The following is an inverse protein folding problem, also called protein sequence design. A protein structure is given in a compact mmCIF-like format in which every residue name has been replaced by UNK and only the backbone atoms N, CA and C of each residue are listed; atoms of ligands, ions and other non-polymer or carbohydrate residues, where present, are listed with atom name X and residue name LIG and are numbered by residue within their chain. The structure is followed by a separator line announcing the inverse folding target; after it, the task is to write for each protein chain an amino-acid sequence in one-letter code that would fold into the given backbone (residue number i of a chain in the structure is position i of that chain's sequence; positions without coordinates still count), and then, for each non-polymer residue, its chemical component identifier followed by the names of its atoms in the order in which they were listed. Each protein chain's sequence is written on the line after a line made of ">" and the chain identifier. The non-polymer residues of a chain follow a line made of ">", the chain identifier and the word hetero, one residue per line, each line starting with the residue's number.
data_IF_013534890048
#
_entry.id   IF_013534890048
#
_cell.length_a   1.000
_cell.length_b   1.000
_cell.length_c   1.000
_cell.angle_alpha   90.00
_cell.angle_beta   90.00
_cell.angle_gamma   90.00
#
_symmetry.space_group_name_H-M   'P 1'
#
loop_
_entity.id
_entity.type
_entity.pdbx_description
1 polymer ?
#
# COMPACT_ATOMS: atom_id res chain seq x y z
N UNK A 1 -12.43 -8.91 9.57
CA UNK A 1 -13.49 -9.23 8.37
C UNK A 1 -11.99 -9.13 7.52
N UNK A 2 -11.85 -10.06 6.93
CA UNK A 2 -11.34 -10.31 6.10
C UNK A 2 -11.82 -10.18 4.13
N UNK A 3 -11.54 -9.15 3.52
CA UNK A 3 -11.72 -9.08 2.45
C UNK A 3 -11.40 -9.47 1.19
N UNK A 4 -11.85 -10.20 0.53
CA UNK A 4 -11.83 -11.61 -0.47
C UNK A 4 -11.95 -10.49 -1.98
N UNK A 5 -11.09 -9.95 -2.13
CA UNK A 5 -11.24 -9.63 -3.81
C UNK A 5 -11.11 -10.25 -4.85
N UNK A 6 -11.64 -11.20 -4.69
CA UNK A 6 -11.82 -12.68 -5.83
C UNK A 6 -13.29 -12.69 -6.09
N UNK A 7 -14.29 -12.05 -5.24
CA UNK A 7 -15.43 -12.30 -5.49
C UNK A 7 -16.62 -11.59 -7.14
N UNK A 8 -16.59 -11.96 -8.00
CA UNK A 8 -17.48 -11.52 -8.68
C UNK A 8 -18.62 -10.89 -8.05
N UNK A 9 -18.58 -9.16 -8.76
CA UNK A 9 -19.27 -8.60 -7.79
C UNK A 9 -20.87 -8.69 -8.37
N UNK A 10 -22.01 -9.11 -7.71
CA UNK A 10 -23.76 -9.11 -8.53
C UNK A 10 -24.10 -7.68 -8.13
N UNK A 11 -25.07 -7.61 -9.21
CA UNK A 11 -25.73 -6.28 -9.22
C UNK A 11 -26.16 -5.00 -8.38
N UNK A 12 -25.75 -5.28 -7.37
CA UNK A 12 -26.04 -4.60 -5.74
C UNK A 12 -24.85 -3.35 -5.51
N UNK A 13 -24.28 -3.09 -6.17
CA UNK A 13 -22.58 -2.31 -5.65
C UNK A 13 -22.80 -0.73 -5.95
N UNK A 14 -24.10 -0.42 -5.21
CA UNK A 14 -24.40 0.93 -4.95
C UNK A 14 -23.23 1.66 -4.26
N UNK A 15 -22.27 1.41 -3.46
CA UNK A 15 -20.78 1.31 -3.05
C UNK A 15 -20.00 1.77 -4.11
N UNK A 16 -19.88 0.76 -5.27
CA UNK A 16 -18.47 0.87 -6.49
C UNK A 16 -19.01 1.77 -7.61
N UNK A 17 -20.39 2.24 -7.90
CA UNK A 17 -21.04 2.87 -8.65
C UNK A 17 -20.96 4.55 -7.84
N UNK A 18 -21.14 4.04 -6.35
CA UNK A 18 -20.70 6.13 -6.06
C UNK A 18 -18.89 5.87 -5.93
N UNK A 19 -18.14 5.27 -5.70
CA UNK A 19 -16.65 5.18 -5.85
C UNK A 19 -16.64 5.68 -7.14
N UNK A 20 -16.77 4.52 -8.39
CA UNK A 20 -16.48 4.91 -9.42
C UNK A 20 -16.97 6.99 -10.30
N UNK A 21 -18.24 7.00 -9.94
CA UNK A 21 -18.77 8.27 -9.64
C UNK A 21 -17.75 9.27 -9.11
N UNK A 22 -17.24 9.41 -8.04
CA UNK A 22 -16.27 10.28 -7.52
C UNK A 22 -15.37 10.28 -7.94
N UNK A 23 -14.43 8.78 -8.30
CA UNK A 23 -13.04 8.92 -8.93
C UNK A 23 -12.95 9.07 -10.21
N UNK A 24 -14.27 8.59 -11.10
CA UNK A 24 -13.94 8.69 -12.33
C UNK A 24 -15.39 9.20 -13.13
N UNK A 25 -15.87 10.73 -13.23
CA UNK A 25 -17.41 10.91 -13.32
C UNK A 25 -17.75 10.68 -14.73
N UNK A 26 -18.82 10.44 -14.47
CA UNK A 26 -19.35 10.08 -16.10
C UNK A 26 -19.27 11.35 -17.11
N UNK A 27 -19.30 12.00 -16.73
CA UNK A 27 -19.68 13.16 -17.75
C UNK A 27 -18.29 13.90 -18.61
N UNK A 28 -17.07 13.77 -17.56
CA UNK A 28 -15.86 13.78 -17.83
C UNK A 28 -14.83 12.43 -18.50
N UNK A 29 -15.43 11.36 -18.07
CA UNK A 29 -14.27 10.39 -18.40
C UNK A 29 -14.87 9.66 -19.86
N UNK A 30 -16.21 10.19 -20.13
CA UNK A 30 -16.44 9.98 -21.71
C UNK A 30 -15.82 10.52 -22.73
N UNK A 31 -15.45 11.43 -22.16
CA UNK A 31 -14.23 11.95 -23.48
C UNK A 31 -12.81 11.34 -23.29
N UNK A 32 -12.68 10.61 -22.65
CA UNK A 32 -11.42 9.76 -22.68
C UNK A 32 -10.92 8.76 -23.30
N UNK A 33 -9.65 8.71 -23.95
CA UNK A 33 -9.13 7.93 -24.88
C UNK A 33 -8.87 6.27 -24.25
N UNK A 34 -9.50 5.15 -23.96
CA UNK A 34 -9.66 3.99 -23.99
C UNK A 34 -9.41 3.20 -24.71
N UNK A 35 -9.16 3.20 -25.40
CA UNK A 35 -8.95 2.50 -27.12
C UNK A 35 -7.76 1.32 -26.99
N UNK A 36 -6.99 1.50 -26.60
CA UNK A 36 -5.73 0.75 -26.24
C UNK A 36 -5.00 0.64 -25.08
N UNK A 37 -4.14 -0.85 -24.52
CA UNK A 37 -3.28 -0.70 -23.08
C UNK A 37 -2.42 0.44 -22.53
N UNK A 38 -1.85 1.18 -23.34
CA UNK A 38 -1.53 3.11 -23.18
C UNK A 38 -2.17 3.79 -22.80
N UNK A 39 -3.27 3.86 -23.72
CA UNK A 39 -4.47 5.26 -23.02
C UNK A 39 -4.88 4.53 -22.05
N UNK A 40 -5.57 3.35 -21.56
CA UNK A 40 -5.81 2.95 -19.98
C UNK A 40 -4.92 3.19 -19.34
N UNK A 41 -3.52 3.32 -19.39
CA UNK A 41 -2.46 3.98 -18.54
C UNK A 41 -2.61 5.03 -18.17
N UNK A 42 -2.77 5.97 -19.59
CA UNK A 42 -2.75 7.47 -19.20
C UNK A 42 -3.98 7.99 -18.62
N UNK A 43 -5.32 7.31 -18.52
CA UNK A 43 -6.33 7.41 -17.50
C UNK A 43 -6.38 6.58 -16.68
N UNK A 44 -5.34 6.02 -16.00
CA UNK A 44 -5.48 5.47 -14.76
C UNK A 44 -4.71 6.31 -14.36
N UNK A 45 -3.07 6.73 -14.71
CA UNK A 45 -2.45 7.60 -13.67
C UNK A 45 -3.20 9.37 -13.86
N UNK A 46 -3.83 9.95 -14.38
CA UNK A 46 -4.48 10.54 -14.28
C UNK A 46 -5.96 11.15 -13.50
N UNK A 47 -6.32 9.79 -13.19
CA UNK A 47 -7.65 9.60 -12.08
C UNK A 47 -6.58 9.05 -10.98
N UNK A 48 -5.59 8.59 -10.93
CA UNK A 48 -5.23 7.91 -9.82
C UNK A 48 -5.89 6.70 -9.60
N UNK A 49 -6.26 5.70 -10.61
CA UNK A 49 -6.58 4.49 -10.34
C UNK A 49 -5.68 3.71 -10.60
N UNK A 50 -5.87 2.07 -10.58
CA UNK A 50 -5.61 1.15 -11.40
C UNK A 50 -6.01 1.23 -13.01
N UNK A 51 -5.37 0.31 -13.53
CA UNK A 51 -5.65 0.32 -14.79
C UNK A 51 -7.21 -0.50 -15.07
N UNK A 52 -7.43 -1.39 -14.10
CA UNK A 52 -8.43 -2.68 -14.09
C UNK A 52 -9.68 -1.75 -14.09
N UNK A 53 -9.50 -0.46 -13.24
CA UNK A 53 -10.97 0.02 -12.79
C UNK A 53 -10.91 0.67 -14.19
N UNK A 54 -10.37 1.43 -14.47
CA UNK A 54 -10.42 2.48 -15.51
C UNK A 54 -11.20 1.54 -16.99
N UNK A 55 -10.16 -0.18 -17.20
CA UNK A 55 -11.19 -0.88 -18.10
C UNK A 55 -12.48 -0.99 -17.49
N UNK A 56 -12.78 -1.38 -16.26
CA UNK A 56 -14.59 -1.86 -15.40
C UNK A 56 -15.50 -0.15 -16.00
N UNK A 57 -14.85 0.89 -15.54
CA UNK A 57 -15.79 1.93 -16.09
C UNK A 57 -16.21 2.35 -17.29
N UNK A 58 -15.21 2.23 -18.11
CA UNK A 58 -15.36 2.24 -19.48
C UNK A 58 -16.45 0.91 -20.18
N UNK A 59 -16.53 -0.27 -19.36
CA UNK A 59 -17.48 -1.45 -19.83
C UNK A 59 -18.71 -0.73 -19.34
N UNK A 60 -19.16 -0.31 -17.96
CA UNK A 60 -20.07 0.28 -17.66
C UNK A 60 -21.16 1.33 -18.09
N UNK A 61 -19.69 2.75 -18.55
CA UNK A 61 -20.22 3.54 -19.46
C UNK A 61 -20.51 3.01 -20.86
N UNK A 62 -20.46 1.66 -21.36
CA UNK A 62 -20.91 0.94 -22.54
C UNK A 62 -19.24 1.91 -23.70
N UNK A 63 -18.56 2.07 -23.06
CA UNK A 63 -17.48 2.95 -24.01
C UNK A 63 -16.67 2.05 -24.89
N UNK A 64 -16.83 0.47 -24.47
CA UNK A 64 -16.14 -0.78 -24.83
C UNK A 64 -16.92 -1.87 -24.69
N UNK A 65 -16.75 -2.81 -25.52
CA UNK A 65 -17.63 -3.90 -25.48
C UNK A 65 -17.13 -4.86 -24.26
N UNK A 66 -18.29 -5.84 -23.98
CA UNK A 66 -17.56 -6.72 -22.50
C UNK A 66 -16.60 -7.82 -23.27
N UNK A 67 -16.51 -8.15 -24.49
CA UNK A 67 -15.20 -9.06 -24.94
C UNK A 67 -13.71 -8.60 -24.98
N UNK A 68 -14.06 -6.58 -25.41
CA UNK A 68 -12.93 -5.92 -25.72
C UNK A 68 -12.34 -6.17 -24.19
N UNK A 69 -13.29 -5.23 -23.22
CA UNK A 69 -12.71 -5.68 -21.88
C UNK A 69 -12.31 -6.31 -21.27
N UNK A 70 -13.13 -7.83 -21.39
CA UNK A 70 -12.28 -9.04 -20.70
C UNK A 70 -10.78 -8.92 -21.01
N UNK A 71 -10.77 -8.89 -22.41
CA UNK A 71 -9.19 -9.40 -23.40
C UNK A 71 -8.12 -8.53 -22.37
N UNK A 72 -8.67 -6.88 -22.21
CA UNK A 72 -7.97 -6.13 -21.28
C UNK A 72 -7.65 -6.20 -20.16
N UNK A 73 -8.30 -6.96 -19.12
CA UNK A 73 -8.61 -7.49 -17.76
C UNK A 73 -7.10 -8.60 -18.02
N UNK A 74 -7.81 -9.73 -18.59
CA UNK A 74 -6.57 -10.74 -18.83
C UNK A 74 -5.12 -9.89 -18.71
N UNK A 75 -4.93 -9.57 -19.96
CA UNK A 75 -3.80 -8.87 -20.49
C UNK A 75 -2.97 -8.14 -18.93
N UNK A 76 -4.06 -7.08 -18.09
CA UNK A 76 -3.62 -6.88 -16.74
C UNK A 76 -3.15 -7.84 -16.02
N UNK A 77 -3.86 -8.82 -15.72
CA UNK A 77 -3.70 -9.73 -15.30
C UNK A 77 -2.36 -10.76 -15.27
N UNK A 78 -2.30 -11.20 -16.77
CA UNK A 78 -0.83 -11.70 -16.97
C UNK A 78 0.45 -10.94 -16.65
N UNK A 79 0.71 -9.57 -17.05
CA UNK A 79 1.60 -8.87 -16.80
C UNK A 79 1.61 -8.55 -15.55
N UNK A 80 0.62 -8.44 -14.08
CA UNK A 80 0.46 -8.36 -12.72
C UNK A 80 1.26 -9.77 -12.03
N UNK A 81 0.80 -10.81 -12.38
CA UNK A 81 1.69 -12.25 -12.00
C UNK A 81 2.76 -12.58 -12.43
N UNK A 82 3.25 -11.78 -13.78
CA UNK A 82 4.37 -11.66 -13.89
C UNK A 82 5.44 -10.80 -13.75
N UNK A 83 5.06 -10.18 -12.81
CA UNK A 83 6.09 -8.77 -12.01
C UNK A 83 6.56 -10.07 -10.85
N UNK A 84 8.02 -9.85 -10.56
CA UNK A 84 9.21 -10.33 -9.48
C UNK A 84 8.19 -9.80 -8.08
N UNK A 85 7.84 -10.85 -7.53
CA UNK A 85 7.23 -10.46 -5.68
C UNK A 85 8.93 -9.51 -5.04
N UNK A 86 8.68 -8.95 -4.72
CA UNK A 86 9.61 -8.15 -4.51
C UNK A 86 9.52 -8.88 -2.61
N UNK A 87 10.54 -9.72 -2.04
CA UNK A 87 10.65 -10.91 -1.06
C UNK A 87 10.10 -9.65 0.56
N UNK A 88 9.18 -9.44 0.99
CA UNK A 88 9.01 -9.09 1.69
C UNK A 88 10.22 -9.02 2.94
N UNK A 89 11.02 -7.86 2.87
CA UNK A 89 11.92 -7.96 4.04
C UNK A 89 11.65 -8.10 5.37
N UNK A 90 11.57 -8.47 6.32
CA UNK A 90 11.16 -8.39 7.63
C UNK A 90 12.13 -7.57 8.26
N UNK A 91 10.79 -6.43 8.96
CA UNK A 91 11.04 -4.78 9.64
C UNK A 91 12.69 -5.35 10.32
N UNK A 92 13.31 -4.39 10.30
CA UNK A 92 14.69 -4.52 11.20
C UNK A 92 14.05 -3.97 12.59
N UNK A 93 14.53 -5.28 13.42
CA UNK A 93 13.91 -4.59 14.64
C UNK A 93 14.05 -3.35 15.43
N UNK A 94 15.13 -2.68 15.12
CA UNK A 94 15.09 -1.23 15.01
C UNK A 94 13.73 -0.34 14.62
N UNK A 95 13.42 -0.78 13.31
CA UNK A 95 12.71 0.05 13.00
C UNK A 95 11.01 -0.04 13.66
N UNK A 96 10.73 -1.36 13.79
CA UNK A 96 9.61 -1.31 15.49
C UNK A 96 9.82 -1.33 16.38
N UNK A 97 11.05 -1.13 17.27
CA UNK A 97 11.48 -0.22 18.51
C UNK A 97 10.63 1.31 18.16
N UNK A 98 11.34 1.93 16.85
CA UNK A 98 11.12 3.18 16.97
C UNK A 98 9.76 3.63 16.42
N UNK A 99 9.05 2.72 15.88
CA UNK A 99 8.02 3.25 15.33
C UNK A 99 7.06 3.05 16.50
N UNK A 100 6.90 2.11 17.97
CA UNK A 100 5.94 2.23 19.12
C UNK A 100 6.81 2.55 20.59
N UNK A 101 7.82 3.08 20.28
CA UNK A 101 8.53 3.82 21.50
C UNK A 101 8.90 5.26 20.84
N UNK A 102 7.70 6.05 21.12
CA UNK A 102 7.16 7.41 20.56
C UNK A 102 9.26 8.20 20.57
N UNK A 103 9.42 9.10 19.74
CA UNK A 103 10.48 9.55 19.76
C UNK A 103 10.76 10.60 21.75
N UNK A 104 10.03 10.62 21.75
CA UNK A 104 10.58 11.40 23.14
C UNK A 104 11.00 10.57 23.97
N UNK A 105 10.16 9.61 24.16
CA UNK A 105 10.64 8.55 25.24
C UNK A 105 12.11 7.53 24.72
N UNK A 106 12.44 7.64 23.67
CA UNK A 106 13.43 7.03 23.15
C UNK A 106 15.01 7.79 23.29
N UNK A 107 14.74 9.22 23.00
CA UNK A 107 15.99 9.86 23.81
C UNK A 107 15.77 10.03 24.68
N UNK A 108 15.44 9.95 25.66
CA UNK A 108 15.03 10.12 27.65
C UNK A 108 16.07 9.04 28.01
N UNK A 109 15.25 7.78 27.37
CA UNK A 109 15.60 6.99 27.84
C UNK A 109 17.41 6.57 27.59
N UNK A 110 17.66 6.98 26.63
CA UNK A 110 18.78 6.90 25.63
C UNK A 110 19.64 7.85 26.64
N UNK A 111 19.32 9.06 27.06
CA UNK A 111 20.08 9.63 27.74
C UNK A 111 20.50 9.02 29.17
N UNK A 112 19.32 9.08 29.95
CA UNK A 112 19.57 7.73 31.02
C UNK A 112 20.56 6.16 31.02
N UNK A 113 20.34 5.81 30.30
CA UNK A 113 21.51 5.14 29.46
C UNK A 113 22.83 5.83 29.30
N UNK A 114 22.68 7.04 28.70
CA UNK A 114 24.44 7.28 28.52
C UNK A 114 25.04 8.30 29.84
N UNK A 115 24.00 8.58 30.91
CA UNK A 115 23.96 8.97 32.26
C UNK A 115 24.67 7.83 33.47
N UNK A 116 24.46 7.07 32.82
CA UNK A 116 24.57 5.47 34.03
C UNK A 116 23.57 5.55 34.69
N UNK A 117 22.02 5.46 34.60
CA UNK A 117 20.97 6.03 35.33
C UNK A 117 20.64 4.63 35.67
N UNK A 118 20.59 3.92 33.90
CA UNK A 118 20.32 2.60 33.54
C UNK A 118 21.34 1.74 32.75
N UNK A 119 21.60 0.56 33.56
CA UNK A 119 22.42 -0.52 32.48
C UNK A 119 22.00 -0.64 31.17
N UNK A 120 22.89 -1.06 30.41
CA UNK A 120 22.10 -2.09 28.79
C UNK A 120 21.58 -2.36 28.28
N UNK A 121 21.24 -3.39 30.09
CA UNK A 121 20.91 -4.79 29.71
C UNK A 121 19.00 -4.22 30.36
N UNK A 122 19.04 -3.53 30.98
CA UNK A 122 17.79 -2.56 31.46
C UNK A 122 16.67 -1.58 30.35
N UNK A 123 17.64 -1.34 29.58
CA UNK A 123 17.47 -0.39 28.30
C UNK A 123 16.95 -1.45 26.98
N UNK A 124 17.62 -2.61 27.23
CA UNK A 124 17.21 -3.45 26.52
C UNK A 124 15.78 -4.05 26.37
N UNK A 125 15.69 -4.81 28.14
CA UNK A 125 14.27 -5.18 28.71
C UNK A 125 13.47 -4.04 28.33
N UNK A 126 13.37 -3.10 29.04
CA UNK A 126 12.41 -2.17 28.93
C UNK A 126 12.13 -1.36 27.91
N UNK A 127 12.60 -0.62 27.25
CA UNK A 127 12.87 -0.36 26.07
C UNK A 127 12.62 -0.61 24.59
N UNK A 128 13.90 -1.65 24.60
CA UNK A 128 13.91 -2.65 23.15
C UNK A 128 12.99 -3.65 23.20
N UNK A 129 12.50 -4.14 24.27
CA UNK A 129 11.58 -5.52 24.72
C UNK A 129 12.76 -6.32 24.68
N UNK A 130 14.00 -6.83 25.03
CA UNK A 130 14.83 -7.52 24.23
C UNK A 130 14.92 -7.71 23.10
N UNK A 131 14.48 -7.12 21.86
CA UNK A 131 14.36 -7.45 20.84
C UNK A 131 15.52 -6.73 19.98
N UNK A 132 16.64 -5.81 20.79
CA UNK A 132 18.22 -5.49 20.53
C UNK A 132 18.77 -6.08 21.67
N UNK A 133 20.19 -6.45 21.15
CA UNK A 133 21.43 -6.66 22.02
C UNK A 133 21.74 -5.41 22.85
N UNK A 134 22.94 -4.79 23.08
CA UNK A 134 23.40 -4.33 24.00
C UNK A 134 23.95 -3.04 22.86
N UNK A 135 24.81 -4.29 21.84
CA UNK A 135 25.83 -3.74 20.76
C UNK A 135 25.23 -2.91 20.25
N UNK A 136 23.76 -3.56 19.85
CA UNK A 136 22.87 -2.62 18.47
C UNK A 136 22.06 -0.87 18.93
N UNK A 137 22.32 -0.75 20.67
CA UNK A 137 22.42 0.67 21.04
C UNK A 137 22.53 1.23 20.28
N UNK A 138 23.51 1.90 19.61
CA UNK A 138 24.26 2.84 18.73
C UNK A 138 23.16 2.50 17.01
N UNK A 139 23.13 2.03 16.99
CA UNK A 139 21.64 1.61 15.59
C UNK A 139 20.61 1.67 15.97
N UNK A 140 20.37 1.53 16.97
CA UNK A 140 18.84 2.32 17.20
C UNK A 140 19.24 3.88 17.45
N UNK A 141 20.03 4.63 18.38
CA UNK A 141 20.52 5.86 18.37
C UNK A 141 20.32 6.91 16.75
N UNK A 142 20.95 5.79 16.06
CA UNK A 142 21.38 6.39 14.33
C UNK A 142 20.12 6.54 14.12
N UNK A 143 18.84 5.83 14.52
CA UNK A 143 17.50 5.86 13.56
C UNK A 143 16.10 6.51 13.93
N UNK A 144 16.78 7.36 15.26
CA UNK A 144 15.81 8.34 16.29
C UNK A 144 16.18 9.34 15.31
#
# INVERSE_FOLDING_TARGET
>A
MTYDSKSPASAKNREFAIAAEILMPAGEFKSVDVSNSAAIRTAADHYKVTPSAVVVRAMRLEMMTADVGKAHLQRLEVEFDSRSRNEPRPPKPVNAIRRYNGREFSVRMLRAHDAGQISAREFCRAVCLNKLKAAQIPDFRAAL
#
